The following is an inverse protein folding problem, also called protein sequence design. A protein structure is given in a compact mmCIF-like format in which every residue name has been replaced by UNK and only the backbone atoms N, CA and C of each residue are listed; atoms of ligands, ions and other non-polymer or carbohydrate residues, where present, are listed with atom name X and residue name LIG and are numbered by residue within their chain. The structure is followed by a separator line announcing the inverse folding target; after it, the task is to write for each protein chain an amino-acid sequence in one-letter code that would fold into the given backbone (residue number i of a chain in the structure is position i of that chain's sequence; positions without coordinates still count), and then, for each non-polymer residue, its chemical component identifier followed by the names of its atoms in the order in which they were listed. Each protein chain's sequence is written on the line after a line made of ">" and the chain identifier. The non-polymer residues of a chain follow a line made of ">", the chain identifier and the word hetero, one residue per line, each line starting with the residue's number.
data_IF_621533214946
#
_entry.id   IF_621533214946
#
_cell.length_a   1.000
_cell.length_b   1.000
_cell.length_c   1.000
_cell.angle_alpha   90.00
_cell.angle_beta   90.00
_cell.angle_gamma   90.00
#
_symmetry.space_group_name_H-M   'P 1'
#
loop_
_entity.id
_entity.type
_entity.pdbx_description
1 polymer ?
#
# COMPACT_ATOMS: atom_id res chain seq x y z
N UNK A 1 -34.74 -36.34 -11.83
CA UNK A 1 -33.58 -36.10 -12.30
C UNK A 1 -33.28 -34.83 -13.01
N UNK A 2 -33.31 -33.95 -12.73
CA UNK A 2 -33.21 -32.57 -13.10
C UNK A 2 -32.76 -31.30 -12.43
N UNK A 3 -32.89 -31.45 -10.89
CA UNK A 3 -31.93 -30.85 -9.85
C UNK A 3 -30.76 -30.90 -10.53
N UNK A 4 -30.60 -31.93 -10.40
CA UNK A 4 -28.74 -31.95 -10.06
C UNK A 4 -27.94 -30.94 -11.52
N UNK A 5 -28.15 -31.02 -12.29
CA UNK A 5 -27.99 -30.13 -13.57
C UNK A 5 -28.27 -28.62 -13.24
N UNK A 6 -29.10 -27.85 -12.69
CA UNK A 6 -29.53 -26.61 -12.59
C UNK A 6 -28.64 -26.53 -11.67
N UNK A 7 -28.36 -27.39 -10.32
CA UNK A 7 -26.97 -26.43 -9.34
C UNK A 7 -25.78 -26.45 -9.57
N UNK A 8 -25.58 -27.19 -10.95
CA UNK A 8 -24.26 -27.47 -11.18
C UNK A 8 -23.95 -26.39 -12.69
N UNK A 9 -24.87 -26.05 -13.01
CA UNK A 9 -24.99 -24.98 -13.95
C UNK A 9 -24.77 -23.26 -13.42
N UNK A 10 -25.53 -23.39 -12.17
CA UNK A 10 -25.86 -22.34 -11.27
C UNK A 10 -23.86 -22.16 -10.27
N UNK A 11 -23.74 -23.00 -9.72
CA UNK A 11 -22.35 -23.32 -9.56
C UNK A 11 -21.37 -22.72 -10.60
N UNK A 12 -21.36 -23.73 -11.19
CA UNK A 12 -20.55 -23.13 -12.76
C UNK A 12 -20.34 -21.59 -13.00
N UNK A 13 -21.68 -21.10 -13.13
CA UNK A 13 -21.68 -19.78 -13.50
C UNK A 13 -21.28 -18.59 -11.86
N UNK A 14 -21.39 -18.92 -10.47
CA UNK A 14 -21.14 -18.38 -9.93
C UNK A 14 -19.65 -18.31 -9.36
N UNK A 15 -19.02 -19.41 -9.76
CA UNK A 15 -17.56 -19.80 -9.75
C UNK A 15 -16.77 -18.60 -10.93
N UNK A 16 -17.73 -18.52 -12.44
CA UNK A 16 -16.49 -17.82 -13.01
C UNK A 16 -17.52 -16.09 -12.79
N UNK A 17 -18.40 -15.38 -12.22
CA UNK A 17 -18.20 -14.54 -11.82
C UNK A 17 -17.50 -14.12 -10.33
N UNK A 18 -17.16 -15.09 -10.14
CA UNK A 18 -16.18 -14.46 -8.99
C UNK A 18 -14.67 -14.85 -8.96
N UNK A 19 -14.67 -15.52 -10.21
CA UNK A 19 -12.91 -15.66 -11.38
C UNK A 19 -12.93 -14.05 -11.89
N UNK A 20 -13.91 -13.23 -12.56
CA UNK A 20 -13.96 -12.03 -13.10
C UNK A 20 -14.08 -11.01 -11.45
N UNK A 21 -14.60 -10.89 -11.14
CA UNK A 21 -14.50 -10.22 -9.80
C UNK A 21 -13.31 -10.43 -9.20
N UNK A 22 -12.39 -11.39 -9.28
CA UNK A 22 -11.05 -11.26 -8.16
C UNK A 22 -10.23 -10.97 -9.24
N UNK A 23 -9.88 -11.26 -10.47
CA UNK A 23 -9.12 -10.72 -11.92
C UNK A 23 -9.27 -9.55 -11.95
N UNK A 24 -10.61 -8.81 -11.99
CA UNK A 24 -10.81 -7.39 -11.73
C UNK A 24 -10.07 -6.60 -10.32
N UNK A 25 -10.62 -6.91 -9.34
CA UNK A 25 -9.70 -6.81 -8.32
C UNK A 25 -8.12 -6.81 -8.22
N UNK A 26 -7.52 -7.96 -8.42
CA UNK A 26 -5.95 -7.90 -8.26
C UNK A 26 -5.47 -7.15 -9.77
N UNK A 27 -6.11 -6.56 -10.23
CA UNK A 27 -5.70 -5.85 -11.38
C UNK A 27 -5.90 -4.24 -11.01
N UNK A 28 -6.47 -3.79 -10.25
CA UNK A 28 -6.05 -2.39 -9.56
C UNK A 28 -5.35 -2.38 -8.22
N UNK A 29 -5.17 -3.84 -7.88
CA UNK A 29 -4.04 -3.57 -5.87
C UNK A 29 -2.80 -3.52 -7.19
N UNK A 30 -1.53 -3.18 -6.26
CA UNK A 30 -0.80 -3.07 -6.59
C UNK A 30 0.04 -3.66 -5.34
N UNK A 31 1.24 -3.95 -5.09
CA UNK A 31 2.12 -4.31 -3.51
C UNK A 31 3.38 -2.96 -4.13
N UNK A 32 3.07 -2.37 -3.87
CA UNK A 32 3.94 -0.74 -4.32
C UNK A 32 5.75 -1.40 -3.54
N UNK A 33 5.62 -1.72 -2.13
CA UNK A 33 6.59 -2.22 -1.26
C UNK A 33 6.79 -2.77 -0.47
N UNK A 34 7.86 -3.41 -0.10
CA UNK A 34 7.84 -4.86 1.37
C UNK A 34 8.74 -4.11 1.81
N UNK A 35 9.13 -3.79 3.32
CA UNK A 35 10.54 -3.39 3.61
C UNK A 35 10.39 -4.17 4.95
N UNK A 36 11.18 -5.03 5.43
CA UNK A 36 11.75 -4.94 6.89
C UNK A 36 12.65 -4.19 7.48
N UNK A 37 12.33 -4.55 8.66
CA UNK A 37 13.24 -3.29 9.66
C UNK A 37 14.47 -3.78 9.83
N UNK A 38 15.47 -3.23 10.55
CA UNK A 38 16.78 -3.27 10.72
C UNK A 38 17.13 -4.72 10.84
N UNK A 39 16.35 -4.93 11.81
CA UNK A 39 16.38 -6.58 12.78
C UNK A 39 16.06 -7.51 12.02
N UNK A 40 15.06 -7.25 11.13
CA UNK A 40 14.37 -8.36 10.41
C UNK A 40 13.27 -8.80 11.03
N UNK A 41 12.69 -8.27 12.33
CA UNK A 41 11.49 -8.67 13.33
C UNK A 41 10.28 -8.52 12.99
N UNK A 42 9.70 -7.18 12.33
CA UNK A 42 8.78 -6.41 11.58
C UNK A 42 8.99 -6.27 10.24
N UNK A 43 7.76 -6.53 9.44
CA UNK A 43 8.16 -6.27 7.96
C UNK A 43 6.71 -5.63 7.51
N UNK A 44 6.79 -4.04 7.12
CA UNK A 44 6.00 -3.84 6.57
C UNK A 44 5.65 -3.58 5.57
N UNK A 45 4.56 -3.62 4.26
CA UNK A 45 4.07 -3.87 3.18
C UNK A 45 2.91 -3.03 2.63
N UNK A 46 3.16 -2.37 1.90
CA UNK A 46 2.84 -0.66 1.19
C UNK A 46 2.22 -1.48 -0.24
N UNK A 47 0.58 -1.18 0.11
CA UNK A 47 -0.25 -1.80 -1.29
C UNK A 47 -0.81 -0.15 -1.99
N UNK A 48 -1.07 0.08 -3.15
CA UNK A 48 -1.41 0.85 -4.11
C UNK A 48 -3.32 0.86 -4.47
N UNK A 49 -3.93 1.18 -4.52
CA UNK A 49 -5.46 0.61 -4.97
C UNK A 49 -5.15 1.81 -5.63
N UNK A 50 -5.25 1.42 -7.69
CA UNK A 50 -5.20 2.35 -8.47
C UNK A 50 -6.53 2.26 -8.93
N UNK A 51 -7.68 3.20 -9.18
CA UNK A 51 -8.76 2.92 -10.12
C UNK A 51 -9.57 4.23 -10.56
N UNK A 52 -10.49 4.97 -10.03
CA UNK A 52 -10.94 6.16 -10.29
C UNK A 52 -10.00 7.07 -9.84
N UNK A 53 -9.96 7.05 -7.94
CA UNK A 53 -9.05 7.56 -7.67
C UNK A 53 -7.44 6.60 -7.08
N UNK A 54 -6.83 7.15 -6.22
CA UNK A 54 -5.87 6.52 -5.90
C UNK A 54 -5.66 6.56 -4.00
N UNK A 55 -5.47 5.34 -3.71
CA UNK A 55 -5.57 4.99 -2.24
C UNK A 55 -4.73 3.91 -2.07
N UNK A 56 -4.04 4.67 -0.22
CA UNK A 56 -2.64 3.72 0.08
C UNK A 56 -3.26 2.74 1.29
N UNK A 57 -2.47 1.50 1.38
CA UNK A 57 -2.90 0.70 2.18
C UNK A 57 -1.61 0.28 2.78
N UNK A 58 -1.41 0.41 4.43
CA UNK A 58 -0.14 -0.18 4.79
C UNK A 58 -0.49 -1.28 5.82
N UNK A 59 0.06 -2.46 5.44
CA UNK A 59 0.01 -3.24 6.49
C UNK A 59 1.15 -4.03 7.22
N UNK A 60 1.65 -3.56 8.66
CA UNK A 60 2.58 -4.24 9.57
C UNK A 60 2.51 -5.12 10.06
N UNK A 61 3.76 -6.43 9.80
CA UNK A 61 3.66 -7.95 10.36
C UNK A 61 2.26 -8.56 9.61
N UNK A 62 1.21 -8.16 8.80
CA UNK A 62 0.06 -8.74 7.90
C UNK A 62 -1.30 -7.91 8.66
N UNK A 63 -0.99 -6.78 9.51
CA UNK A 63 -2.07 -6.36 10.15
C UNK A 63 -2.25 -4.85 9.07
N UNK A 64 -3.21 -4.57 8.98
CA UNK A 64 -3.73 -3.09 8.79
C UNK A 64 -3.64 -2.24 9.69
N UNK A 65 -3.08 -0.75 9.22
CA UNK A 65 -2.76 0.03 10.00
C UNK A 65 -3.03 1.57 9.79
N UNK A 66 -2.54 1.56 8.30
CA UNK A 66 -3.86 2.57 7.91
C UNK A 66 -4.17 2.17 6.73
N UNK A 67 -5.04 3.33 6.26
CA UNK A 67 -5.78 3.28 5.18
C UNK A 67 -6.00 5.05 4.59
N UNK A 68 -5.75 5.06 3.23
CA UNK A 68 -5.55 6.14 3.30
C UNK A 68 -6.44 7.38 2.48
N UNK A 69 -6.98 8.28 2.86
CA UNK A 69 -8.24 8.65 2.15
C UNK A 69 -7.66 9.08 0.75
N UNK A 70 -8.71 9.21 -0.21
CA UNK A 70 -8.83 9.25 -1.31
C UNK A 70 -7.86 10.75 -1.79
N UNK A 71 -6.89 10.07 -2.75
CA UNK A 71 -6.07 10.94 -4.03
C UNK A 71 -6.65 11.17 -4.72
N UNK A 72 -7.17 12.70 -5.30
CA UNK A 72 -7.63 13.22 -6.59
C UNK A 72 -6.66 12.21 -7.63
N UNK A 73 -7.24 12.09 -8.90
CA UNK A 73 -6.34 11.49 -9.84
C UNK A 73 -5.50 12.76 -10.33
N UNK A 74 -4.35 11.78 -9.95
CA UNK A 74 -3.45 12.61 -10.50
C UNK A 74 -2.53 11.38 -11.54
N UNK A 75 -2.10 11.87 -13.29
CA UNK A 75 -1.14 10.97 -13.74
C UNK A 75 0.47 10.22 -12.75
N UNK A 76 -0.59 9.42 -12.16
CA UNK A 76 0.56 8.02 -11.80
C UNK A 76 1.95 8.13 -11.30
N UNK A 77 2.59 9.56 -11.13
CA UNK A 77 3.60 10.17 -10.41
C UNK A 77 3.47 9.98 -9.25
N UNK A 78 3.17 9.24 -8.18
CA UNK A 78 3.11 9.14 -6.98
C UNK A 78 4.50 8.41 -6.52
N UNK A 79 5.57 9.31 -5.38
CA UNK A 79 6.41 8.62 -4.51
C UNK A 79 6.50 8.67 -3.52
N UNK A 80 5.46 7.20 -3.25
CA UNK A 80 5.41 6.33 -2.03
C UNK A 80 6.56 5.89 -1.65
N UNK A 81 6.65 6.29 -0.34
CA UNK A 81 7.91 5.17 0.27
C UNK A 81 7.66 4.60 2.05
N UNK A 82 7.86 3.87 2.06
CA UNK A 82 7.97 3.27 3.58
C UNK A 82 9.64 3.36 4.15
N UNK A 83 9.63 3.88 5.22
CA UNK A 83 10.78 4.32 5.68
C UNK A 83 11.02 3.23 7.39
N UNK A 84 11.76 3.09 7.87
CA UNK A 84 11.74 2.42 8.97
C UNK A 84 12.97 3.29 9.69
N UNK A 85 12.48 4.16 10.73
CA UNK A 85 13.48 4.92 11.24
C UNK A 85 14.61 4.04 12.13
N UNK A 86 15.93 4.49 12.70
CA UNK A 86 17.22 4.04 12.69
C UNK A 86 17.16 3.05 13.80
N UNK A 87 15.92 3.50 14.91
CA UNK A 87 15.75 1.96 15.58
C UNK A 87 15.07 0.51 15.25
N UNK A 88 14.39 0.84 13.59
CA UNK A 88 13.46 -0.35 13.57
C UNK A 88 12.50 -0.75 13.88
N UNK A 89 12.41 0.53 15.00
CA UNK A 89 10.87 0.47 15.87
C UNK A 89 9.35 0.94 14.76
N UNK A 90 9.69 1.95 14.16
CA UNK A 90 8.91 2.99 13.92
C UNK A 90 9.03 3.02 12.18
N UNK A 91 7.98 2.81 11.69
CA UNK A 91 7.70 2.66 9.95
C UNK A 91 7.01 4.30 9.95
N UNK A 92 7.57 4.69 9.15
CA UNK A 92 6.75 5.84 8.41
C UNK A 92 6.47 5.67 7.11
N UNK A 93 5.43 6.20 6.49
CA UNK A 93 4.24 5.80 4.96
C UNK A 93 4.80 7.52 4.92
N UNK A 94 5.66 8.15 3.46
CA UNK A 94 5.51 9.10 2.66
C UNK A 94 5.08 9.51 1.73
N UNK A 95 4.52 10.18 0.96
CA UNK A 95 4.41 10.34 -0.41
C UNK A 95 4.86 11.83 -0.95
N UNK A 96 5.17 11.85 -1.70
CA UNK A 96 5.46 13.08 -2.11
C UNK A 96 6.53 14.04 -1.53
N UNK A 97 7.25 13.44 -0.47
CA UNK A 97 8.18 14.09 0.42
C UNK A 97 7.24 14.36 1.95
N UNK A 98 6.00 14.30 1.92
CA UNK A 98 5.15 14.61 3.00
C UNK A 98 4.98 13.23 3.46
N UNK A 99 5.43 13.27 5.01
CA UNK A 99 4.97 12.21 6.01
C UNK A 99 3.43 12.33 6.11
N UNK A 100 2.71 10.84 5.75
CA UNK A 100 1.44 11.03 6.09
C UNK A 100 1.22 10.31 7.03
N UNK A 101 1.70 9.17 7.48
CA UNK A 101 1.59 8.38 8.84
C UNK A 101 2.46 7.73 9.27
N UNK A 102 2.57 7.19 10.45
CA UNK A 102 3.96 6.60 10.78
C UNK A 102 3.07 5.65 11.93
N UNK A 103 3.87 4.64 12.36
CA UNK A 103 3.37 3.46 13.24
C UNK A 103 4.41 2.56 14.15
N UNK A 104 4.06 2.83 15.24
CA UNK A 104 5.54 2.00 16.15
C UNK A 104 4.69 0.37 16.26
N UNK A 105 5.64 -0.68 15.61
CA UNK A 105 5.53 -1.72 15.76
C UNK A 105 5.23 -2.51 17.27
N UNK A 106 6.77 -2.04 18.19
CA UNK A 106 6.50 -2.34 19.18
C UNK A 106 5.45 -2.13 20.00
N UNK A 107 4.90 -1.08 20.10
CA UNK A 107 3.58 -0.68 20.82
C UNK A 107 2.30 -1.09 20.13
N UNK A 108 2.60 -1.47 18.63
CA UNK A 108 1.55 -1.37 18.11
C UNK A 108 0.19 -0.22 17.93
N UNK A 109 0.51 0.65 17.78
CA UNK A 109 -0.13 1.91 17.78
C UNK A 109 0.17 2.90 16.38
N UNK A 110 -0.53 3.78 15.90
CA UNK A 110 -0.49 4.69 15.45
C UNK A 110 0.29 5.84 15.98
N UNK A 111 1.21 6.70 15.56
CA UNK A 111 1.65 7.72 15.80
C UNK A 111 1.11 8.89 15.82
N UNK A 112 0.39 9.44 16.69
CA UNK A 112 -0.08 11.38 16.40
C UNK A 112 1.32 12.38 15.65
N UNK A 113 0.40 13.43 15.07
CA UNK A 113 1.10 14.32 13.95
C UNK A 113 2.58 14.63 14.40
N UNK A 114 2.46 15.15 16.04
CA UNK A 114 3.56 15.78 16.54
C UNK A 114 4.77 14.84 16.60
N UNK A 115 4.41 13.49 17.19
CA UNK A 115 5.70 12.38 16.96
C UNK A 115 5.90 11.97 15.09
N UNK A 116 4.89 11.90 14.54
CA UNK A 116 5.39 11.37 13.31
C UNK A 116 6.35 12.19 12.92
N UNK A 117 6.47 14.21 13.03
CA UNK A 117 7.32 15.04 12.70
C UNK A 117 8.57 14.95 13.45
N UNK A 118 8.27 14.36 15.17
CA UNK A 118 10.02 13.83 15.52
C UNK A 118 10.78 12.24 15.36
N UNK A 119 10.28 11.95 14.25
CA UNK A 119 10.66 10.35 13.92
C UNK A 119 11.69 11.16 13.04
N UNK A 120 13.12 10.32 13.38
CA UNK A 120 14.35 10.23 12.80
C UNK A 120 14.46 9.20 11.79
N UNK A 121 14.65 9.19 10.86
CA UNK A 121 14.82 8.10 9.93
C UNK A 121 16.47 8.47 8.84
N UNK A 122 16.80 7.71 7.73
CA UNK A 122 17.79 8.17 7.21
C UNK A 122 16.91 8.76 5.87
N UNK A 123 16.23 9.46 5.18
CA UNK A 123 15.74 9.78 3.80
C UNK A 123 16.54 9.27 3.01
N UNK A 124 16.65 8.17 1.96
CA UNK A 124 16.79 7.85 0.73
C UNK A 124 17.08 8.57 -0.36
N UNK A 125 18.05 8.32 -0.57
CA UNK A 125 18.38 9.30 -2.34
C UNK A 125 18.16 9.12 -3.26
N UNK A 126 17.38 7.35 -3.21
CA UNK A 126 16.85 7.08 -4.42
C UNK A 126 15.36 6.75 -5.14
N UNK A 127 15.36 7.97 -5.45
CA UNK A 127 14.04 7.78 -6.06
C UNK A 127 13.56 6.99 -7.57
N UNK A 128 12.73 6.04 -7.23
CA UNK A 128 12.69 5.58 -8.00
C UNK A 128 11.46 6.08 -9.00
N UNK A 129 11.80 5.74 -10.60
CA UNK A 129 10.50 6.81 -10.87
C UNK A 129 10.17 5.79 -12.12
N UNK A 130 8.54 5.57 -11.51
CA UNK A 130 7.90 4.99 -12.63
C UNK A 130 7.01 5.99 -14.07
N UNK A 131 7.93 7.09 -14.30
CA UNK A 131 7.25 7.82 -15.33
C UNK A 131 8.45 9.03 -16.18
N UNK A 132 8.19 9.76 -17.03
CA UNK A 132 9.02 10.59 -17.59
C UNK A 132 8.71 11.95 -16.83
N UNK A 133 9.05 12.87 -16.45
CA UNK A 133 9.25 13.99 -16.01
C UNK A 133 8.79 15.08 -17.05
N UNK A 134 7.59 15.52 -16.84
CA UNK A 134 7.26 16.64 -18.00
C UNK A 134 8.27 17.72 -17.82
N UNK A 135 8.91 17.69 -19.06
CA UNK A 135 10.09 18.66 -18.77
C UNK A 135 11.35 18.76 -17.87
N UNK A 136 12.06 17.86 -17.73
CA UNK A 136 13.32 17.39 -16.81
C UNK A 136 13.86 17.78 -17.62
N UNK A 137 14.54 19.40 -18.10
CA UNK A 137 15.26 19.57 -19.18
C UNK A 137 15.88 20.92 -18.89
N UNK A 138 16.74 21.35 -18.19
CA UNK A 138 17.32 22.67 -17.66
C UNK A 138 16.36 23.76 -17.76
#
# INVERSE_FOLDING_TARGET
>A
MRISTLVKIVSGLLLLIAGVFAVFYFSHVKTVQTKSNTAGTHRAKLLRYSGIDVNFRLLVDGKDVYWSPDFAPVDDDFREQLVWDRTGRVVVFEVAGQRLFAYDAEQKRPLGDPEILAVEYIPFAEFHYEGRLPNGGK
#
